data_IF_260967524331
#
_entry.id   IF_260967524331
#
_cell.length_a   1.000
_cell.length_b   1.000
_cell.length_c   1.000
_cell.angle_alpha   90.00
_cell.angle_beta   90.00
_cell.angle_gamma   90.00
#
_symmetry.space_group_name_H-M   'P 1'
#
loop_
_entity.id
_entity.type
_entity.pdbx_description
1 polymer ?
#
# COMPACT_ATOMS: atom_id res chain seq x y z
N UNK A 1 -9.94 -30.25 -9.89
CA UNK A 1 -9.13 -28.52 -9.88
C UNK A 1 -7.99 -28.89 -9.95
N UNK A 2 -7.20 -28.58 -11.04
CA UNK A 2 -5.67 -28.58 -10.70
C UNK A 2 -5.21 -27.50 -10.28
N UNK A 3 -4.55 -27.25 -8.95
CA UNK A 3 -4.19 -26.08 -8.25
C UNK A 3 -2.54 -26.04 -9.43
N UNK A 4 -2.55 -25.39 -10.58
CA UNK A 4 -1.56 -25.04 -11.29
C UNK A 4 -0.11 -24.78 -10.14
N UNK A 5 0.44 -25.44 -10.37
CA UNK A 5 2.06 -25.39 -9.07
C UNK A 5 2.05 -24.14 -9.34
N UNK A 6 2.13 -23.12 -8.37
CA UNK A 6 2.53 -21.60 -8.04
C UNK A 6 3.60 -21.40 -7.84
N UNK A 7 4.25 -21.40 -9.67
CA UNK A 7 5.87 -21.46 -10.01
C UNK A 7 5.92 -19.58 -9.62
N UNK A 8 6.59 -19.81 -8.30
CA UNK A 8 7.20 -18.55 -8.07
C UNK A 8 8.83 -17.82 -8.49
N UNK A 9 8.66 -17.18 -9.35
CA UNK A 9 10.28 -17.02 -10.24
C UNK A 9 10.67 -15.36 -9.02
N UNK A 10 12.11 -15.56 -8.50
CA UNK A 10 12.21 -13.84 -8.04
C UNK A 10 13.54 -13.73 -8.60
N UNK A 11 13.10 -12.29 -9.08
CA UNK A 11 14.62 -11.35 -9.42
C UNK A 11 15.14 -10.88 -8.43
N UNK A 12 16.61 -10.82 -8.12
CA UNK A 12 17.45 -10.09 -7.77
C UNK A 12 18.75 -9.40 -8.16
N UNK A 13 18.96 -8.39 -7.97
CA UNK A 13 19.76 -7.35 -8.78
C UNK A 13 19.54 -6.06 -8.10
N UNK A 14 20.77 -5.15 -7.78
CA UNK A 14 21.27 -3.46 -7.24
C UNK A 14 20.04 -2.76 -8.04
N UNK A 15 20.04 -1.44 -8.39
CA UNK A 15 19.16 -0.50 -8.75
C UNK A 15 20.15 -0.89 -10.22
N UNK A 16 19.52 -0.74 -11.35
CA UNK A 16 20.07 -0.39 -12.52
C UNK A 16 20.34 -1.68 -13.40
N UNK A 17 20.29 -2.93 -12.86
CA UNK A 17 20.20 -4.15 -13.73
C UNK A 17 19.24 -4.53 -14.56
N UNK A 18 18.21 -4.03 -14.45
CA UNK A 18 16.84 -4.49 -15.18
C UNK A 18 16.50 -5.26 -15.13
N UNK A 19 16.07 -5.29 -13.52
CA UNK A 19 14.77 -6.08 -13.12
C UNK A 19 13.81 -5.52 -13.41
N UNK A 20 13.13 -4.22 -13.60
CA UNK A 20 11.70 -3.76 -14.32
C UNK A 20 11.92 -3.99 -15.55
N UNK A 21 13.04 -4.34 -16.64
CA UNK A 21 12.71 -4.55 -17.73
C UNK A 21 12.91 -6.42 -18.17
N UNK A 22 13.28 -7.11 -16.98
CA UNK A 22 12.79 -8.52 -17.21
C UNK A 22 11.28 -8.90 -17.00
N UNK A 23 11.00 -8.28 -15.53
CA UNK A 23 9.11 -7.89 -15.49
C UNK A 23 8.60 -7.70 -16.59
N UNK A 24 8.39 -6.64 -17.68
CA UNK A 24 8.04 -6.58 -18.83
C UNK A 24 8.19 -7.35 -19.66
N UNK A 25 9.40 -7.86 -20.25
CA UNK A 25 9.80 -8.79 -20.79
C UNK A 25 8.21 -10.18 -20.73
N UNK A 26 8.31 -10.50 -19.22
CA UNK A 26 7.35 -11.54 -18.67
C UNK A 26 5.96 -11.21 -19.61
N UNK A 27 5.66 -9.85 -19.28
CA UNK A 27 4.35 -9.55 -19.15
C UNK A 27 3.91 -9.61 -21.10
N UNK A 28 5.37 -9.09 -22.08
CA UNK A 28 5.34 -9.49 -23.35
C UNK A 28 5.12 -10.77 -23.77
N UNK A 29 5.77 -11.38 -23.01
CA UNK A 29 5.89 -12.67 -23.16
C UNK A 29 4.58 -13.88 -23.32
N UNK A 30 3.50 -13.23 -21.95
CA UNK A 30 2.25 -13.19 -21.92
C UNK A 30 1.37 -12.90 -23.14
N UNK A 31 1.25 -11.44 -23.48
CA UNK A 31 0.23 -10.87 -24.27
C UNK A 31 1.13 -11.58 -25.41
N UNK A 32 2.36 -12.35 -26.11
CA UNK A 32 2.39 -12.98 -27.50
C UNK A 32 1.88 -14.15 -27.33
N UNK A 33 1.30 -14.80 -26.25
CA UNK A 33 0.86 -15.79 -26.16
C UNK A 33 -0.90 -15.49 -26.23
N UNK A 34 -1.05 -14.68 -26.57
CA UNK A 34 -2.51 -14.58 -26.20
C UNK A 34 -3.49 -14.49 -25.11
N UNK A 35 -2.59 -13.90 -23.52
CA UNK A 35 -3.02 -13.62 -22.73
C UNK A 35 -3.63 -11.96 -22.51
N UNK A 36 -4.61 -11.94 -22.27
CA UNK A 36 -5.94 -10.48 -22.56
C UNK A 36 -4.68 -9.79 -21.48
N UNK A 37 -4.63 -8.48 -21.62
CA UNK A 37 -4.32 -7.43 -20.68
C UNK A 37 -4.83 -7.27 -19.42
N UNK A 38 -6.37 -7.67 -19.59
CA UNK A 38 -7.23 -7.82 -18.59
C UNK A 38 -6.74 -8.80 -17.73
N UNK A 39 -6.39 -10.04 -17.54
CA UNK A 39 -5.24 -11.37 -17.65
C UNK A 39 -4.44 -11.52 -16.59
N UNK A 40 -3.73 -9.62 -16.92
CA UNK A 40 -2.08 -9.77 -16.75
C UNK A 40 -1.89 -8.55 -15.32
N UNK A 41 -1.92 -8.97 -14.07
CA UNK A 41 -1.63 -8.08 -13.36
C UNK A 41 0.12 -7.91 -12.75
N UNK A 42 0.35 -6.90 -13.02
CA UNK A 42 1.55 -6.22 -12.66
C UNK A 42 1.21 -4.83 -11.49
N UNK A 43 2.27 -5.47 -10.44
CA UNK A 43 2.02 -3.98 -9.56
C UNK A 43 3.27 -3.76 -9.25
N UNK A 44 3.11 -2.31 -8.81
CA UNK A 44 3.88 -1.61 -8.76
C UNK A 44 4.10 -0.58 -7.12
N UNK A 45 5.17 -0.63 -6.90
CA UNK A 45 5.53 0.15 -5.53
C UNK A 45 4.73 1.65 -5.66
N UNK A 46 5.14 2.53 -7.02
CA UNK A 46 4.39 3.72 -7.39
C UNK A 46 3.39 3.59 -7.99
N UNK A 47 2.62 5.10 -8.63
CA UNK A 47 1.88 5.12 -9.26
C UNK A 47 2.66 5.38 -10.60
N UNK A 48 3.55 6.15 -10.66
CA UNK A 48 4.83 6.51 -12.02
C UNK A 48 5.11 5.12 -12.52
N UNK A 49 5.55 4.18 -11.70
CA UNK A 49 6.24 3.17 -12.09
C UNK A 49 5.09 1.79 -12.67
N UNK A 50 3.66 2.37 -12.27
CA UNK A 50 2.78 1.18 -12.97
C UNK A 50 2.63 2.11 -14.16
N UNK A 51 2.50 3.55 -13.98
CA UNK A 51 1.93 4.07 -15.48
C UNK A 51 3.63 3.99 -16.34
N UNK A 52 4.48 3.58 -16.34
CA UNK A 52 5.27 3.54 -17.03
C UNK A 52 5.32 2.12 -17.46
N UNK A 53 4.79 0.85 -16.69
CA UNK A 53 4.97 -0.32 -17.28
C UNK A 53 3.56 -0.17 -18.35
N UNK A 54 2.55 0.52 -18.05
CA UNK A 54 1.56 0.53 -19.09
C UNK A 54 1.55 1.53 -20.19
N UNK A 55 2.38 2.44 -20.55
CA UNK A 55 3.28 2.59 -21.50
C UNK A 55 3.80 2.31 -22.53
N UNK A 56 5.32 1.48 -21.67
CA UNK A 56 6.01 0.64 -22.32
C UNK A 56 5.04 -0.58 -23.17
N UNK A 57 4.34 -1.36 -22.22
CA UNK A 57 3.23 -2.08 -22.59
C UNK A 57 2.26 -1.42 -23.66
N UNK A 58 1.51 -0.47 -24.24
CA UNK A 58 0.83 0.07 -24.93
C UNK A 58 2.40 0.47 -26.29
N UNK A 59 3.23 0.95 -26.18
CA UNK A 59 4.42 1.04 -27.37
C UNK A 59 4.49 -0.26 -27.69
N UNK A 60 4.98 -1.17 -26.98
CA UNK A 60 5.16 -2.17 -27.90
C UNK A 60 3.62 -3.34 -28.34
N UNK A 61 2.97 -3.14 -27.67
CA UNK A 61 1.44 -3.82 -28.34
C UNK A 61 0.56 -2.80 -28.58
N UNK A 62 0.27 -2.18 -30.04
CA UNK A 62 -0.42 -0.79 -29.77
C UNK A 62 -1.83 -1.36 -30.35
N UNK A 63 -2.16 -2.43 -30.71
CA UNK A 63 -3.33 -2.91 -30.68
C UNK A 63 -4.23 -2.38 -29.37
N UNK A 64 -3.86 -2.55 -28.17
CA UNK A 64 -4.30 -2.28 -26.71
C UNK A 64 -4.32 -0.47 -26.68
N UNK A 65 -5.03 -0.18 -25.65
CA UNK A 65 -5.18 1.05 -25.06
C UNK A 65 -4.61 0.74 -24.05
N UNK A 66 -4.36 2.21 -22.97
CA UNK A 66 -3.90 2.35 -21.49
C UNK A 66 -5.28 1.55 -20.92
N UNK A 67 -6.15 1.91 -21.03
CA UNK A 67 -8.07 1.33 -20.24
C UNK A 67 -7.67 -0.58 -20.32
N UNK A 68 -7.20 -1.39 -21.32
CA UNK A 68 -6.92 -2.16 -21.41
C UNK A 68 -6.21 -3.30 -20.22
N UNK A 69 -5.18 -2.41 -20.05
CA UNK A 69 -4.06 -2.51 -18.42
C UNK A 69 -4.78 -2.40 -16.94
N UNK A 70 -5.93 -2.70 -16.96
CA UNK A 70 -6.98 -2.66 -15.78
C UNK A 70 -6.09 -3.31 -14.67
N UNK A 71 -4.88 -4.21 -14.35
CA UNK A 71 -4.73 -4.13 -13.17
C UNK A 71 -2.88 -4.05 -13.19
N UNK A 72 -2.43 -3.14 -13.88
CA UNK A 72 -1.63 -2.31 -13.87
C UNK A 72 -1.56 -1.16 -12.86
N UNK A 73 -1.17 -1.31 -11.49
CA UNK A 73 -1.09 -0.43 -10.65
C UNK A 73 -0.48 -0.79 -8.94
N UNK A 74 -0.85 0.10 -8.56
CA UNK A 74 -0.08 0.07 -7.12
C UNK A 74 -1.00 -1.22 -6.09
N UNK A 75 -0.67 -1.86 -5.52
CA UNK A 75 -1.97 -2.75 -4.59
C UNK A 75 -2.61 -1.83 -3.62
N UNK A 76 -2.43 -0.62 -3.08
CA UNK A 76 -3.23 0.03 -2.60
C UNK A 76 -4.56 0.90 -3.48
N UNK A 77 -4.19 0.84 -4.99
CA UNK A 77 -5.26 1.16 -5.91
C UNK A 77 -5.90 -0.07 -6.63
N UNK A 78 -5.31 -1.09 -6.52
CA UNK A 78 -6.26 -2.69 -6.74
C UNK A 78 -7.26 -2.81 -5.25
N UNK A 79 -6.61 -2.86 -4.37
CA UNK A 79 -7.52 -3.12 -3.01
C UNK A 79 -8.95 -1.75 -2.79
N UNK A 80 -8.30 -0.53 -3.45
CA UNK A 80 -9.47 0.43 -3.43
C UNK A 80 -10.33 0.02 -4.26
N UNK A 81 -9.98 -0.31 -5.46
CA UNK A 81 -11.08 -0.64 -6.67
C UNK A 81 -11.80 -1.97 -6.65
N UNK A 82 -11.08 -2.75 -5.93
CA UNK A 82 -11.95 -4.34 -5.79
C UNK A 82 -12.84 -4.38 -4.46
N UNK A 83 -12.28 -3.41 -3.18
CA UNK A 83 -13.30 -2.98 -2.44
C UNK A 83 -14.73 -2.12 -2.95
N UNK A 84 -14.57 -1.33 -3.95
CA UNK A 84 -15.72 -0.63 -4.40
C UNK A 84 -15.90 0.53 -3.89
N UNK A 85 -14.17 1.33 -2.96
CA UNK A 85 -13.84 2.36 -1.65
C UNK A 85 -14.29 3.36 -2.83
N UNK A 86 -14.63 4.33 -1.76
CA UNK A 86 -15.11 5.93 -2.17
C UNK A 86 -13.65 6.95 -1.34
N UNK A 87 -13.75 7.94 -2.06
CA UNK A 87 -12.69 9.21 -1.42
C UNK A 87 -13.50 9.26 0.38
N UNK A 88 -14.71 9.43 0.16
CA UNK A 88 -15.30 9.55 1.39
C UNK A 88 -15.62 8.35 2.32
N UNK A 89 -14.92 7.04 1.98
CA UNK A 89 -14.75 5.90 2.67
C UNK A 89 -13.56 5.82 3.64
N UNK A 90 -12.62 6.61 3.12
CA UNK A 90 -10.71 7.12 3.56
C UNK A 90 -10.94 7.82 4.58
N UNK A 91 -10.07 8.03 5.38
CA UNK A 91 -9.73 9.14 6.05
C UNK A 91 -8.57 9.96 5.48
N UNK A 92 -8.84 11.22 5.42
CA UNK A 92 -8.10 12.02 4.86
C UNK A 92 -7.53 13.44 5.98
N UNK A 93 -6.47 14.40 5.52
CA UNK A 93 -5.99 15.31 6.67
C UNK A 93 -6.71 15.69 7.69
N UNK A 94 -8.15 16.37 7.41
CA UNK A 94 -8.83 16.58 8.53
C UNK A 94 -8.89 15.80 9.24
N UNK A 95 -9.33 14.72 9.18
CA UNK A 95 -9.94 13.58 9.90
C UNK A 95 -8.82 13.13 10.49
N UNK A 96 -7.49 13.43 10.41
CA UNK A 96 -6.29 13.16 11.14
C UNK A 96 -6.05 14.34 11.84
N UNK A 97 -6.40 15.51 11.66
CA UNK A 97 -6.06 16.61 12.72
C UNK A 97 -7.47 16.80 13.41
N UNK A 98 -8.77 16.19 13.08
CA UNK A 98 -9.63 15.74 14.30
C UNK A 98 -9.55 15.02 15.39
N UNK A 99 -8.75 13.81 14.95
CA UNK A 99 -8.30 12.63 15.91
C UNK A 99 -7.06 13.39 16.70
N UNK A 100 -6.06 14.47 16.32
CA UNK A 100 -5.11 14.37 16.60
C UNK A 100 -5.50 15.62 17.85
N UNK A 101 -6.93 16.61 17.37
CA UNK A 101 -7.28 17.52 18.34
C UNK A 101 -7.94 16.59 19.58
N UNK A 102 -8.80 15.61 19.37
CA UNK A 102 -9.31 14.85 20.43
C UNK A 102 -8.43 14.00 21.51
N UNK A 103 -6.96 13.68 20.81
CA UNK A 103 -5.75 12.67 21.89
C UNK A 103 -5.05 13.99 22.07
N UNK A 104 -4.97 15.55 21.58
CA UNK A 104 -3.82 16.20 22.14
C UNK A 104 -3.00 15.22 21.69
N UNK A 105 -2.72 15.00 20.64
CA UNK A 105 -1.10 14.52 20.12
C UNK A 105 -1.45 14.85 18.31
N UNK A 106 -0.24 15.43 17.88
CA UNK A 106 -0.03 15.64 16.22
C UNK A 106 -0.11 14.13 16.06
N UNK A 107 -1.27 13.94 15.39
CA UNK A 107 -1.01 12.67 14.00
C UNK A 107 -0.88 13.46 12.87
N UNK A 108 -0.90 12.51 11.62
CA UNK A 108 -0.69 13.13 10.39
C UNK A 108 -0.49 11.93 9.30
N UNK A 109 -1.60 12.03 8.14
CA UNK A 109 -1.98 11.05 7.33
C UNK A 109 -0.66 10.40 6.69
N UNK A 110 -0.42 9.53 6.78
CA UNK A 110 0.71 8.96 6.09
C UNK A 110 0.82 8.91 5.15
N UNK A 111 -0.52 9.01 3.69
CA UNK A 111 -0.46 8.68 2.42
C UNK A 111 0.04 10.08 1.58
N UNK A 112 0.02 11.76 2.57
CA UNK A 112 0.60 12.40 1.56
C UNK A 112 1.84 12.29 1.84
N UNK A 113 3.10 11.39 2.17
CA UNK A 113 4.08 11.41 2.37
C UNK A 113 4.61 10.28 1.55
N UNK A 114 3.95 9.54 0.91
CA UNK A 114 4.01 8.57 -0.03
C UNK A 114 4.48 9.04 -1.46
N UNK A 115 3.72 9.86 -2.20
CA UNK A 115 3.95 10.64 -3.59
C UNK A 115 5.25 11.48 -3.48
N UNK A 116 6.23 11.80 -2.36
CA UNK A 116 7.22 12.67 -2.42
C UNK A 116 8.29 11.31 -1.90
N UNK A 117 8.87 10.93 -2.26
CA UNK A 117 10.45 10.10 -2.30
C UNK A 117 10.53 10.03 -0.35
N UNK A 118 9.92 8.93 -0.35
CA UNK A 118 10.30 7.78 0.91
C UNK A 118 11.35 8.61 2.23
N UNK A 119 10.70 9.77 2.22
CA UNK A 119 11.05 10.32 4.19
C UNK A 119 10.16 11.12 4.41
N UNK A 120 9.53 10.38 5.21
CA UNK A 120 7.88 10.75 5.96
C UNK A 120 7.68 10.22 7.07
N UNK A 121 8.25 9.62 7.30
CA UNK A 121 8.34 8.47 8.95
C UNK A 121 9.00 9.18 9.72
N UNK A 122 9.08 10.21 9.81
CA UNK A 122 10.30 11.25 10.90
C UNK A 122 9.17 11.88 11.86
N UNK A 123 8.16 12.38 11.58
CA UNK A 123 6.93 13.30 12.61
C UNK A 123 5.67 12.30 13.27
N UNK A 124 5.92 11.14 13.04
CA UNK A 124 4.78 10.75 13.57
C UNK A 124 5.06 8.61 13.48
N UNK A 125 5.96 9.19 14.95
CA UNK A 125 6.08 7.58 15.52
C UNK A 125 4.90 6.57 15.97
N UNK A 126 3.82 7.74 16.50
CA UNK A 126 3.08 6.70 17.21
C UNK A 126 2.35 5.89 15.81
N UNK A 127 1.71 6.30 14.63
CA UNK A 127 1.26 5.72 13.61
C UNK A 127 1.65 4.93 12.80
N UNK A 128 3.48 5.18 12.85
CA UNK A 128 4.47 4.25 11.97
C UNK A 128 4.24 2.78 13.12
N UNK A 129 4.21 3.04 14.43
CA UNK A 129 4.57 1.60 15.26
C UNK A 129 3.08 1.05 14.76
N UNK A 130 1.71 1.84 15.02
CA UNK A 130 0.65 1.35 14.93
C UNK A 130 0.24 0.65 13.69
N UNK A 131 0.72 0.69 12.27
CA UNK A 131 0.88 0.22 11.50
C UNK A 131 1.71 -0.91 10.81
N UNK A 132 2.98 -0.53 11.32
CA UNK A 132 3.93 -1.85 11.78
C UNK A 132 3.23 -3.22 12.44
N UNK A 133 2.84 -2.88 13.80
CA UNK A 133 2.15 -3.97 14.22
C UNK A 133 1.29 -4.70 13.17
N UNK A 134 0.04 -3.74 12.82
CA UNK A 134 -0.95 -4.38 11.96
C UNK A 134 -0.14 -5.50 10.50
N UNK A 135 0.50 -4.07 9.91
CA UNK A 135 1.41 -4.89 8.99
C UNK A 135 2.12 -6.34 9.21
N UNK A 136 2.69 -6.59 9.95
CA UNK A 136 3.52 -7.72 10.38
C UNK A 136 2.33 -8.62 10.88
N UNK A 137 1.14 -8.41 11.44
CA UNK A 137 0.31 -9.01 12.42
C UNK A 137 0.65 -9.08 13.77
N UNK A 138 1.20 -8.61 14.81
CA UNK A 138 1.79 -8.99 15.96
C UNK A 138 0.96 -8.22 16.62
N UNK A 139 1.18 -8.05 18.14
CA UNK A 139 0.61 -7.42 18.71
C UNK A 139 1.40 -6.04 18.85
N UNK A 140 0.91 -4.66 19.64
CA UNK A 140 1.36 -3.31 19.26
C UNK A 140 2.17 -3.86 20.47
N UNK A 141 2.26 -4.24 21.79
CA UNK A 141 3.31 -4.20 22.70
C UNK A 141 4.58 -5.50 22.22
N UNK A 142 4.25 -6.58 21.48
CA UNK A 142 5.00 -6.66 20.50
C UNK A 142 5.80 -5.81 20.08
N UNK A 143 5.27 -4.97 18.96
CA UNK A 143 6.27 -4.13 18.07
C UNK A 143 6.67 -3.00 18.62
N UNK A 144 6.02 -2.51 20.30
CA UNK A 144 6.85 -1.36 20.72
C UNK A 144 8.07 -1.60 21.05
N UNK A 145 8.27 -3.02 21.58
CA UNK A 145 9.24 -3.47 22.34
C UNK A 145 10.75 -4.04 21.04
N UNK A 146 10.27 -3.87 20.04
CA UNK A 146 11.09 -3.66 18.91
C UNK A 146 12.15 -2.62 18.97
N UNK A 147 13.48 -3.32 18.88
CA UNK A 147 14.44 -1.89 18.53
C UNK A 147 15.02 -1.06 17.73
N UNK A 148 13.79 -1.22 16.63
CA UNK A 148 13.46 0.19 15.79
C UNK A 148 12.41 1.08 16.39
N UNK A 149 11.91 0.70 17.22
CA UNK A 149 10.79 1.45 17.63
C UNK A 149 11.63 2.50 18.22
N UNK A 150 12.74 2.49 18.77
CA UNK A 150 13.24 3.53 19.40
C UNK A 150 12.99 4.05 21.00
N UNK A 151 13.30 5.30 20.93
CA UNK A 151 12.58 5.72 22.39
C UNK A 151 11.28 6.55 22.04
N UNK A 152 10.01 6.25 22.52
CA UNK A 152 8.58 6.94 22.16
C UNK A 152 8.25 7.71 23.53
N UNK A 153 7.76 9.12 23.19
CA UNK A 153 7.42 9.85 24.28
C UNK A 153 5.82 9.57 24.85
N UNK A 154 6.37 9.17 26.25
CA UNK A 154 4.74 8.78 26.98
C UNK A 154 5.31 7.45 26.84
N UNK A 155 5.99 6.27 26.04
CA UNK A 155 5.50 4.95 26.05
C UNK A 155 4.39 4.01 25.88
N UNK A 156 4.43 3.02 26.33
CA UNK A 156 3.44 1.97 25.66
C UNK A 156 2.03 2.52 25.79
N UNK A 157 1.84 3.07 26.88
CA UNK A 157 0.27 3.64 27.58
C UNK A 157 -0.30 4.70 26.62
N UNK A 158 1.06 5.52 26.09
CA UNK A 158 0.48 6.71 25.00
C UNK A 158 0.12 5.64 23.82
N UNK A 159 1.11 4.72 23.72
CA UNK A 159 0.60 4.59 22.08
C UNK A 159 -0.68 3.81 22.16
N UNK A 160 -0.83 3.21 22.88
CA UNK A 160 -1.72 2.11 23.52
C UNK A 160 -3.50 3.14 23.11
N UNK A 161 -3.05 4.05 23.93
CA UNK A 161 -4.24 5.15 24.21
C UNK A 161 -4.45 6.31 22.70
N UNK A 162 -3.61 5.86 21.73
CA UNK A 162 -3.18 6.19 20.16
C UNK A 162 -4.22 5.48 19.28
N UNK A 163 -3.71 4.49 19.78
CA UNK A 163 -4.25 3.38 18.34
C UNK A 163 -5.50 3.51 19.22
N UNK A 164 -6.31 2.93 20.43
CA UNK A 164 -7.73 2.75 20.47
C UNK A 164 -8.56 4.05 20.06
N UNK A 165 -8.07 5.69 20.25
CA UNK A 165 -8.40 6.00 19.80
C UNK A 165 -8.77 6.63 18.29
N UNK A 166 -7.67 6.08 16.97
CA UNK A 166 -7.85 5.97 15.94
C UNK A 166 -8.84 4.84 15.67
N UNK A 167 -8.76 3.98 16.20
CA UNK A 167 -9.49 2.46 16.21
C UNK A 167 -10.79 2.76 16.08
N UNK A 168 -11.06 3.47 17.24
CA UNK A 168 -12.30 4.31 17.78
C UNK A 168 -13.19 5.40 16.60
N UNK A 169 -12.34 5.96 16.19
CA UNK A 169 -12.70 7.03 15.39
C UNK A 169 -12.87 6.23 14.40
N UNK A 170 -12.04 5.32 13.87
CA UNK A 170 -12.42 5.11 11.76
C UNK A 170 -13.35 4.53 12.56
N UNK A 171 -14.21 3.35 13.22
CA UNK A 171 -15.31 2.54 13.41
C UNK A 171 -16.28 3.35 13.70
N UNK A 172 -16.54 4.80 14.27
CA UNK A 172 -17.72 5.21 14.56
C UNK A 172 -17.99 5.85 13.32
N UNK A 173 -16.91 6.63 11.97
CA UNK A 173 -17.44 7.20 11.14
C UNK A 173 -17.40 6.20 9.94
N UNK A 174 -17.23 5.03 10.22
CA UNK A 174 -17.32 4.13 8.84
C UNK A 174 -15.85 4.53 7.95
N UNK A 175 -14.48 4.91 8.59
CA UNK A 175 -13.29 5.07 7.53
C UNK A 175 -12.63 3.62 7.92
N UNK A 176 -11.75 3.90 6.80
CA UNK A 176 -10.79 3.11 6.35
C UNK A 176 -9.24 4.05 6.13
N UNK A 177 -8.48 3.42 7.23
CA UNK A 177 -7.07 4.24 7.00
C UNK A 177 -6.11 3.32 5.79
N UNK A 178 -5.34 3.48 5.38
CA UNK A 178 -4.45 3.14 4.00
C UNK A 178 -4.06 1.81 4.31
N UNK A 179 -3.61 1.38 6.01
CA UNK A 179 -3.46 -0.29 6.27
C UNK A 179 -4.64 -0.95 5.86
N UNK A 180 -5.78 -0.27 6.86
CA UNK A 180 -7.04 -0.98 6.73
C UNK A 180 -7.28 -1.52 5.05
N UNK A 181 -7.32 -0.80 4.41
CA UNK A 181 -7.44 -1.14 2.97
C UNK A 181 -6.88 -2.22 2.72
N UNK A 182 -5.31 -2.02 2.74
CA UNK A 182 -4.76 -3.51 2.06
C UNK A 182 -5.76 -4.92 3.33
N UNK A 183 -5.14 -4.75 4.47
CA UNK A 183 -6.13 -5.85 5.51
C UNK A 183 -7.36 -6.16 5.04
N UNK A 184 -8.13 -5.44 4.82
CA UNK A 184 -9.51 -5.78 4.67
C UNK A 184 -9.36 -6.71 2.87
N UNK A 185 -8.50 -5.82 1.74
CA UNK A 185 -8.27 -6.59 0.59
C UNK A 185 -8.02 -7.76 0.75
N UNK A 186 -7.24 -8.19 1.62
CA UNK A 186 -6.21 -9.64 1.69
C UNK A 186 -7.23 -11.10 2.27
N UNK A 187 -8.33 -10.39 3.25
CA UNK A 187 -8.86 -11.23 3.82
C UNK A 187 -10.39 -12.03 2.53
#
# INVERSE_FOLDING_TARGET
MDYLEKKMNVIFGPPGTGKTHKLLTIVEEGLDKGIEPNEIGYFAYTRKAANEAITRAVDRFPQYDKKDFKYFRTLHSLAYMELGLTDSSLMDDDDYTEVSDKLKVKLSNPTNKYDNYGIGWQDDQFVKIIDLARIKDVSLEHQFNQPETGHLPGGFLKLHKIASGLEKYKFQNGFLDFTDMILEFIK
#
